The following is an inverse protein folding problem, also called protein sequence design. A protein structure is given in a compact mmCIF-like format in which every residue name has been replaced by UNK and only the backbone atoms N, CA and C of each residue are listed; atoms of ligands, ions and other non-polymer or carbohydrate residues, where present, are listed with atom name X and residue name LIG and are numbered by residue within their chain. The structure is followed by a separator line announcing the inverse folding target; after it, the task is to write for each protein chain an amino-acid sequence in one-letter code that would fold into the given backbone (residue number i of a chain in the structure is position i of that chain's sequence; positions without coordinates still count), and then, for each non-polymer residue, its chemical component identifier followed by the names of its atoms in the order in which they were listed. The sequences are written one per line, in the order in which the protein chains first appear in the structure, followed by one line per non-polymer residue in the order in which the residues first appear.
data_IF_182831514855
#
_entry.id   IF_182831514855
#
_cell.length_a   1.000
_cell.length_b   1.000
_cell.length_c   1.000
_cell.angle_alpha   90.00
_cell.angle_beta   90.00
_cell.angle_gamma   90.00
#
_symmetry.space_group_name_H-M   'P 1'
#
loop_
_entity.id
_entity.type
_entity.pdbx_description
1 polymer ?
#
# COMPACT_ATOMS: atom_id res chain seq x y z
N UNK A 1 27.83 0.53 -9.46
CA UNK A 1 27.10 -0.25 -8.03
C UNK A 1 26.62 0.37 -7.04
N UNK A 2 25.32 -0.18 -7.23
CA UNK A 2 24.30 -0.18 -6.28
C UNK A 2 24.61 -0.42 -5.35
N UNK A 3 24.83 0.29 -4.01
CA UNK A 3 24.99 0.05 -2.91
C UNK A 3 23.64 -0.35 -2.00
N UNK A 4 23.79 -1.71 -1.70
CA UNK A 4 22.58 -2.69 -1.35
C UNK A 4 22.17 -2.09 0.50
N UNK A 5 21.65 -1.20 -0.11
CA UNK A 5 21.39 -0.66 1.89
C UNK A 5 20.42 -0.21 1.86
N UNK A 6 18.84 -0.96 0.95
CA UNK A 6 17.65 -0.91 1.22
C UNK A 6 17.26 -1.80 2.65
N UNK A 7 16.84 -1.16 3.91
CA UNK A 7 16.67 -1.72 5.13
C UNK A 7 15.08 -2.43 5.02
N UNK A 8 15.05 -4.13 5.07
CA UNK A 8 14.23 -4.88 4.89
C UNK A 8 13.54 -5.34 6.41
N UNK A 9 12.20 -4.58 6.31
CA UNK A 9 11.62 -4.68 7.67
C UNK A 9 10.64 -5.73 7.77
N UNK A 10 10.46 -5.78 9.37
CA UNK A 10 9.45 -7.33 9.81
C UNK A 10 8.52 -6.38 10.76
N UNK A 11 7.11 -7.37 9.87
CA UNK A 11 5.89 -6.98 10.70
C UNK A 11 5.87 -6.46 12.02
N UNK A 12 5.32 -5.30 11.86
CA UNK A 12 5.23 -3.99 12.93
C UNK A 12 6.36 -3.47 13.36
N UNK A 13 7.39 -3.46 12.49
CA UNK A 13 8.82 -2.56 12.70
C UNK A 13 8.51 -1.70 12.24
N UNK A 14 7.97 -0.59 13.23
CA UNK A 14 7.65 0.79 13.02
C UNK A 14 9.08 1.59 12.45
N UNK A 15 9.25 2.14 11.41
CA UNK A 15 10.19 3.11 11.39
C UNK A 15 9.70 5.07 10.88
N UNK A 16 10.52 5.43 11.24
CA UNK A 16 10.46 7.20 11.02
C UNK A 16 10.71 7.35 9.85
N UNK A 17 9.30 8.33 8.61
CA UNK A 17 10.20 8.42 6.77
C UNK A 17 10.82 9.80 7.38
N UNK A 18 10.69 10.62 8.59
CA UNK A 18 10.56 12.08 8.04
C UNK A 18 11.83 12.22 9.62
N UNK A 19 12.44 11.36 9.84
CA UNK A 19 13.56 11.95 10.91
C UNK A 19 14.67 11.48 10.70
N UNK A 20 15.87 12.60 10.93
CA UNK A 20 17.42 11.91 10.83
C UNK A 20 17.80 12.18 9.21
N UNK A 21 18.29 11.18 8.51
CA UNK A 21 18.24 11.30 7.20
C UNK A 21 17.70 11.36 5.82
N UNK A 22 17.05 10.97 6.98
CA UNK A 22 14.91 10.76 6.25
C UNK A 22 14.38 11.88 6.26
N UNK A 23 14.59 12.78 5.38
CA UNK A 23 13.17 13.54 5.13
C UNK A 23 12.31 13.85 3.46
N UNK A 24 12.23 12.04 3.44
CA UNK A 24 11.26 12.49 2.04
C UNK A 24 9.98 12.71 2.84
N UNK A 25 9.54 13.99 2.17
CA UNK A 25 8.27 14.42 2.12
C UNK A 25 7.67 13.63 0.75
N UNK A 26 7.89 13.39 -0.31
CA UNK A 26 7.55 12.34 -1.65
C UNK A 26 8.85 11.31 -1.50
N UNK A 27 7.82 10.45 -2.12
CA UNK A 27 7.71 8.97 -1.94
C UNK A 27 6.70 8.10 -3.06
N UNK A 28 7.58 7.17 -3.59
CA UNK A 28 6.95 5.85 -4.26
C UNK A 28 6.77 5.35 -3.20
N UNK A 29 5.72 4.01 -3.24
CA UNK A 29 5.05 2.87 -2.78
C UNK A 29 5.44 2.41 -4.09
N UNK A 30 6.26 1.22 -3.91
CA UNK A 30 5.83 0.67 -5.17
C UNK A 30 5.78 -1.33 -4.76
N UNK A 31 4.96 -1.76 -5.39
CA UNK A 31 4.77 -3.54 -4.84
C UNK A 31 4.80 -4.08 -6.13
N UNK A 32 5.38 -5.64 -5.33
CA UNK A 32 5.62 -6.74 -6.50
C UNK A 32 5.06 -7.88 -5.99
N UNK A 33 4.62 -8.60 -6.87
CA UNK A 33 4.19 -10.12 -6.46
C UNK A 33 3.92 -11.02 -7.61
N UNK A 34 4.09 -12.43 -7.11
CA UNK A 34 4.43 -13.64 -8.03
C UNK A 34 3.29 -14.45 -8.21
N UNK A 35 2.38 -14.74 -8.83
CA UNK A 35 0.94 -15.00 -9.03
C UNK A 35 1.45 -16.98 -9.17
N UNK A 36 1.16 -17.85 -8.70
CA UNK A 36 1.51 -19.11 -8.88
C UNK A 36 0.03 -19.83 -9.10
N UNK A 37 -0.90 -19.56 -9.99
CA UNK A 37 -2.31 -19.79 -10.10
C UNK A 37 -2.75 -20.25 -11.39
N UNK A 38 -2.67 -21.55 -11.51
CA UNK A 38 -3.11 -22.42 -12.51
C UNK A 38 -4.63 -22.73 -13.11
N UNK A 39 -5.16 -22.17 -12.04
CA UNK A 39 -7.50 -22.34 -12.51
C UNK A 39 -7.50 -21.45 -14.08
N UNK A 40 -9.08 -21.48 -13.89
CA UNK A 40 -9.72 -20.80 -15.37
C UNK A 40 -9.92 -19.50 -15.22
N UNK A 41 -10.21 -18.92 -14.37
CA UNK A 41 -10.19 -17.55 -14.04
C UNK A 41 -8.93 -16.77 -14.07
N UNK A 42 -8.98 -15.25 -14.51
CA UNK A 42 -7.88 -14.37 -14.40
C UNK A 42 -7.84 -14.06 -12.72
N UNK A 43 -6.17 -14.30 -12.60
CA UNK A 43 -5.82 -14.01 -11.28
C UNK A 43 -5.42 -11.94 -10.89
N UNK A 44 -6.26 -11.54 -10.90
CA UNK A 44 -5.91 -9.99 -10.65
C UNK A 44 -6.14 -9.45 -9.01
N UNK A 45 -4.64 -8.18 -9.30
CA UNK A 45 -5.04 -8.30 -7.66
C UNK A 45 -4.57 -6.70 -7.68
N UNK A 46 -5.71 -5.61 -7.21
CA UNK A 46 -5.86 -4.43 -6.91
C UNK A 46 -5.21 -3.88 -5.79
N UNK A 47 -4.56 -2.57 -6.02
CA UNK A 47 -3.95 -1.40 -4.98
C UNK A 47 -4.67 -0.82 -4.49
N UNK A 48 -5.46 -0.35 -2.93
CA UNK A 48 -5.97 0.70 -3.03
C UNK A 48 -5.84 1.58 -1.54
N UNK A 49 -5.81 2.58 -1.72
CA UNK A 49 -5.36 3.02 -0.30
C UNK A 49 -6.71 3.85 0.23
N UNK A 50 -6.49 3.96 1.55
CA UNK A 50 -7.98 4.31 2.35
C UNK A 50 -6.79 5.47 3.50
N UNK A 51 -7.39 7.09 2.91
CA UNK A 51 -7.18 8.15 3.77
C UNK A 51 -8.37 7.94 5.10
N UNK A 52 -7.02 7.65 5.99
CA UNK A 52 -7.96 7.49 7.71
C UNK A 52 -7.58 8.51 8.35
N UNK A 53 -9.00 9.15 8.67
CA UNK A 53 -9.12 10.45 9.42
C UNK A 53 -8.75 9.84 11.45
N UNK A 54 -9.19 10.69 12.08
CA UNK A 54 -8.78 10.35 13.68
C UNK A 54 -10.11 9.80 14.29
N UNK A 55 -11.33 9.41 13.40
CA UNK A 55 -12.24 8.57 14.09
C UNK A 55 -12.22 7.32 13.21
N UNK A 56 -10.85 7.18 12.74
CA UNK A 56 -10.72 5.77 11.95
C UNK A 56 -12.24 5.33 10.91
N UNK A 57 -12.11 6.27 9.96
CA UNK A 57 -12.66 6.38 9.17
C UNK A 57 -12.46 6.88 8.12
N UNK A 58 -12.41 6.71 6.49
CA UNK A 58 -12.20 6.86 5.51
C UNK A 58 -13.85 7.44 4.44
N UNK A 59 -14.05 8.85 4.46
CA UNK A 59 -14.87 9.32 3.58
C UNK A 59 -14.63 8.95 1.72
N UNK A 60 -15.31 8.80 0.97
CA UNK A 60 -16.00 8.25 -0.58
C UNK A 60 -14.89 8.59 -1.09
N UNK A 61 -14.48 10.47 -1.19
CA UNK A 61 -13.69 11.06 -2.10
C UNK A 61 -11.77 10.77 -1.24
N UNK A 62 -11.86 10.19 0.02
CA UNK A 62 -10.79 10.14 0.73
C UNK A 62 -9.89 8.40 0.37
N UNK A 63 -11.02 7.28 -0.46
CA UNK A 63 -10.62 6.38 -0.88
C UNK A 63 -10.34 5.85 -2.48
N UNK A 64 -8.97 5.50 -2.39
CA UNK A 64 -7.97 5.96 -3.60
C UNK A 64 -8.53 4.67 -4.12
N UNK A 65 -8.76 4.37 -5.54
CA UNK A 65 -8.28 2.82 -6.18
C UNK A 65 -8.49 3.11 -7.55
N UNK A 66 -9.06 2.24 -8.21
CA UNK A 66 -8.85 2.29 -9.97
C UNK A 66 -10.01 3.51 -10.30
N UNK A 67 -11.20 3.10 -9.58
CA UNK A 67 -12.28 4.01 -9.90
C UNK A 67 -12.04 5.66 -9.78
N UNK A 68 -11.47 5.75 -8.31
CA UNK A 68 -10.46 7.44 -8.04
C UNK A 68 -9.63 7.05 -7.69
N UNK A 69 -8.32 7.52 -8.61
CA UNK A 69 -7.13 6.77 -8.62
C UNK A 69 -6.03 8.03 -8.40
N UNK A 70 -6.84 8.97 -7.70
CA UNK A 70 -6.32 10.08 -7.09
C UNK A 70 -6.79 10.54 -5.76
N UNK A 71 -6.46 11.23 -4.86
CA UNK A 71 -6.55 12.10 -3.76
C UNK A 71 -7.14 13.71 -4.55
N UNK A 72 -8.01 14.31 -3.81
CA UNK A 72 -8.41 15.98 -4.51
C UNK A 72 -7.04 16.64 -4.17
N UNK A 73 -6.37 16.38 -3.47
CA UNK A 73 -5.38 17.18 -3.05
C UNK A 73 -4.18 16.98 -3.72
N UNK A 74 -4.17 15.66 -4.58
CA UNK A 74 -3.06 15.08 -5.82
C UNK A 74 -2.08 14.55 -3.86
N UNK A 75 -1.99 14.20 -3.16
CA UNK A 75 -1.44 13.88 -1.95
C UNK A 75 -0.72 12.22 -2.14
N UNK A 76 -1.99 11.89 -3.11
CA UNK A 76 -1.47 10.24 -3.05
C UNK A 76 -2.28 10.18 -4.47
N UNK A 77 -1.61 9.94 -5.43
CA UNK A 77 -2.26 9.06 -7.07
C UNK A 77 -1.40 7.74 -7.45
N UNK A 78 -2.44 6.93 -8.06
CA UNK A 78 -1.86 5.47 -8.07
C UNK A 78 -0.99 5.26 -9.90
N UNK A 79 -1.06 4.68 -9.75
CA UNK A 79 0.34 4.57 -11.00
C UNK A 79 1.21 5.36 -11.09
N UNK A 80 1.21 5.94 -10.93
CA UNK A 80 2.57 7.31 -10.95
C UNK A 80 3.75 7.43 -9.95
N UNK A 81 4.66 8.03 -10.56
CA UNK A 81 6.55 7.71 -9.46
C UNK A 81 6.76 9.16 -9.79
N UNK A 82 6.26 10.14 -9.79
CA UNK A 82 7.35 11.41 -9.99
C UNK A 82 8.09 11.57 -11.27
N UNK A 83 8.09 10.76 -12.00
CA UNK A 83 8.82 10.54 -13.76
C UNK A 83 9.89 9.49 -13.43
N UNK A 84 10.54 9.03 -12.21
CA UNK A 84 11.33 8.04 -11.99
C UNK A 84 11.64 6.87 -12.49
N UNK A 85 10.21 6.90 -13.61
CA UNK A 85 10.32 5.57 -14.96
C UNK A 85 10.30 4.37 -14.28
N UNK A 86 9.73 4.03 -13.30
CA UNK A 86 9.45 2.65 -12.47
C UNK A 86 8.77 2.18 -13.13
N UNK A 87 8.02 2.37 -14.06
CA UNK A 87 6.81 1.36 -14.78
C UNK A 87 6.86 0.17 -14.72
N UNK A 88 8.35 -0.07 -15.56
CA UNK A 88 8.83 -1.30 -16.32
C UNK A 88 9.22 -1.97 -15.39
N UNK A 89 9.18 -1.91 -13.68
CA UNK A 89 9.82 -2.33 -13.17
C UNK A 89 9.36 -2.99 -12.03
N UNK A 90 8.02 -2.45 -11.56
CA UNK A 90 7.27 -2.88 -10.58
C UNK A 90 5.59 -3.00 -11.07
N UNK A 91 5.43 -3.77 -10.76
CA UNK A 91 3.44 -4.19 -10.99
C UNK A 91 2.76 -2.93 -10.32
N UNK A 92 3.01 -2.49 -9.42
CA UNK A 92 2.26 -1.53 -9.03
C UNK A 92 3.09 -0.32 -8.03
N UNK A 93 2.59 1.01 -8.68
CA UNK A 93 3.27 2.52 -7.94
C UNK A 93 2.24 3.48 -7.31
N UNK A 94 2.15 3.88 -6.44
CA UNK A 94 1.79 5.19 -5.68
C UNK A 94 2.74 6.26 -5.37
N UNK A 95 2.45 7.31 -6.34
CA UNK A 95 2.92 8.81 -5.63
C UNK A 95 2.27 9.18 -4.59
N UNK A 96 3.26 9.22 -3.82
CA UNK A 96 2.96 10.19 -2.09
C UNK A 96 3.56 11.15 -1.69
N UNK A 97 2.74 12.31 -1.63
CA UNK A 97 3.84 13.89 -1.37
C UNK A 97 2.45 13.88 0.09
N UNK A 98 3.25 13.72 1.05
CA UNK A 98 3.06 13.66 2.66
C UNK A 98 2.88 15.31 3.06
N UNK A 99 3.64 16.30 2.57
CA UNK A 99 3.17 17.52 2.63
C UNK A 99 1.80 17.81 2.27
N UNK A 100 0.99 17.24 1.04
CA UNK A 100 -0.22 17.36 0.68
C UNK A 100 -1.18 16.94 0.98
N UNK A 101 -0.88 15.45 2.36
CA UNK A 101 -1.35 14.90 3.05
C UNK A 101 -2.74 15.80 4.09
N UNK A 102 -3.65 16.13 3.90
CA UNK A 102 -4.88 16.95 4.84
C UNK A 102 -4.50 16.56 6.37
N UNK A 103 -4.43 18.15 7.10
CA UNK A 103 -4.22 17.77 8.53
C UNK A 103 -5.44 16.63 9.48
N UNK A 104 -6.58 16.42 8.72
CA UNK A 104 -7.61 15.84 9.65
C UNK A 104 -7.14 14.17 8.98
N UNK A 105 -6.26 13.55 8.20
CA UNK A 105 -5.96 12.66 7.50
C UNK A 105 -4.79 12.09 8.84
N UNK A 106 -5.31 11.30 9.27
CA UNK A 106 -3.97 10.31 10.37
C UNK A 106 -3.01 9.20 9.82
N UNK A 107 -3.95 8.76 8.84
CA UNK A 107 -3.33 7.45 8.33
C UNK A 107 -3.62 7.09 6.59
N UNK A 108 -2.12 6.68 6.28
CA UNK A 108 -2.51 6.29 4.57
C UNK A 108 -2.33 4.68 4.60
N UNK A 109 -3.65 3.86 5.16
CA UNK A 109 -3.39 2.49 4.81
C UNK A 109 -3.44 1.71 3.30
N UNK A 110 -2.62 1.01 3.03
CA UNK A 110 -2.49 0.69 1.96
C UNK A 110 -2.41 -0.78 2.07
N UNK A 111 -3.16 -1.14 0.71
CA UNK A 111 -3.87 -2.32 0.79
C UNK A 111 -3.73 -3.21 -0.45
N UNK A 112 -4.01 -4.59 -0.67
CA UNK A 112 -4.33 -5.25 -1.99
C UNK A 112 -5.47 -6.08 -1.88
N UNK A 113 -5.53 -6.58 -2.56
CA UNK A 113 -7.37 -7.38 -2.67
C UNK A 113 -6.90 -8.05 -4.07
N UNK A 114 -7.56 -9.44 -4.06
CA UNK A 114 -7.74 -9.83 -5.36
C UNK A 114 -9.59 -9.56 -5.74
N UNK A 115 -9.35 -9.45 -6.99
CA UNK A 115 -10.28 -8.94 -7.58
C UNK A 115 -11.39 -10.41 -7.95
N UNK A 116 -12.68 -10.45 -6.99
CA UNK A 116 -13.40 -11.32 -6.80
C UNK A 116 -13.00 -12.52 -6.19
N UNK A 117 -11.88 -12.41 -5.75
CA UNK A 117 -11.12 -13.61 -5.46
C UNK A 117 -12.04 -14.52 -4.49
N UNK A 118 -13.26 -14.29 -3.87
CA UNK A 118 -14.24 -15.43 -3.09
C UNK A 118 -14.98 -16.26 -3.86
N UNK A 119 -15.32 -15.42 -5.21
CA UNK A 119 -16.03 -15.97 -5.61
C UNK A 119 -15.42 -16.98 -7.02
N UNK A 120 -14.19 -16.09 -7.29
CA UNK A 120 -12.86 -17.16 -7.88
C UNK A 120 -12.04 -18.38 -7.59
N UNK A 121 -12.48 -18.43 -6.12
CA UNK A 121 -12.07 -19.27 -4.98
C UNK A 121 -10.40 -18.91 -5.01
N UNK A 122 -9.83 -18.00 -5.19
CA UNK A 122 -8.42 -17.91 -5.13
C UNK A 122 -8.32 -16.45 -4.35
N UNK A 123 -7.03 -16.77 -3.47
CA UNK A 123 -6.80 -16.25 -2.35
C UNK A 123 -4.69 -15.87 -2.46
N UNK A 124 -4.88 -15.08 -1.07
CA UNK A 124 -3.10 -15.57 -1.18
C UNK A 124 -2.25 -16.18 -0.93
N UNK A 125 -2.15 -17.76 -0.87
CA UNK A 125 -1.88 -18.66 -1.10
C UNK A 125 -1.53 -18.85 -2.38
N UNK A 126 -2.05 -18.12 -3.13
CA UNK A 126 -1.35 -18.42 -4.55
C UNK A 126 -0.32 -17.11 -4.91
N UNK A 127 -0.17 -16.52 -3.90
CA UNK A 127 0.77 -15.26 -4.18
C UNK A 127 2.17 -15.57 -3.23
N UNK A 128 3.40 -15.44 -4.30
CA UNK A 128 4.78 -15.54 -3.47
C UNK A 128 5.24 -14.11 -4.09
N UNK A 129 6.46 -13.97 -3.04
CA UNK A 129 6.91 -12.69 -3.52
C UNK A 129 6.45 -11.71 -3.42
N UNK A 130 5.36 -11.32 -2.56
CA UNK A 130 4.69 -10.21 -2.05
C UNK A 130 5.33 -9.04 -1.40
N UNK A 131 5.81 -8.02 -1.88
CA UNK A 131 6.90 -7.31 -1.54
C UNK A 131 6.39 -5.77 -1.77
N UNK A 132 5.99 -4.86 -0.65
CA UNK A 132 6.14 -3.61 -0.69
C UNK A 132 7.75 -2.76 -0.29
N UNK A 133 7.53 -1.70 -1.53
CA UNK A 133 9.14 -1.27 -1.24
C UNK A 133 8.69 0.88 -0.97
N UNK A 134 9.52 1.06 -0.21
CA UNK A 134 9.42 2.55 -0.57
C UNK A 134 10.63 3.27 -0.96
N UNK A 135 10.67 4.09 -1.87
CA UNK A 135 11.33 4.71 -3.27
C UNK A 135 11.29 6.30 -2.72
N UNK A 136 12.35 6.45 -2.05
CA UNK A 136 12.61 8.06 -2.18
C UNK A 136 12.39 8.99 -3.36
N UNK A 137 11.45 9.98 -3.61
CA UNK A 137 11.36 10.59 -4.91
C UNK A 137 12.97 11.61 -5.34
N UNK A 138 13.51 11.61 -4.52
CA UNK A 138 14.80 12.76 -4.67
C UNK A 138 15.56 11.70 -4.76
N UNK A 139 15.32 10.25 -4.79
CA UNK A 139 16.95 9.42 -5.68
C UNK A 139 16.30 8.27 -6.45
N UNK A 140 16.84 6.88 -6.65
CA UNK A 140 15.86 5.84 -7.16
C UNK A 140 15.73 4.94 -6.52
N UNK A 141 17.02 5.21 -5.45
CA UNK A 141 17.28 4.18 -4.41
C UNK A 141 15.68 3.67 -3.28
N UNK A 142 16.01 2.45 -2.88
CA UNK A 142 15.11 1.83 -2.22
C UNK A 142 15.36 1.48 -0.88
N UNK A 143 14.47 2.42 -0.13
CA UNK A 143 14.98 2.68 1.20
C UNK A 143 14.54 1.83 2.66
N UNK A 144 13.20 1.08 2.27
CA UNK A 144 12.76 -0.06 2.79
C UNK A 144 11.81 -1.01 2.19
N UNK A 145 11.82 -2.22 2.55
CA UNK A 145 10.83 -3.25 1.37
C UNK A 145 10.53 -4.04 2.92
N UNK A 146 9.16 -4.69 2.98
CA UNK A 146 8.69 -5.62 3.71
C UNK A 146 7.81 -7.07 2.89
N UNK A 147 7.82 -8.20 3.13
CA UNK A 147 7.23 -8.98 2.27
C UNK A 147 5.96 -9.40 3.13
N UNK A 148 4.89 -8.94 2.34
CA UNK A 148 3.69 -8.62 3.30
C UNK A 148 2.52 -9.85 3.42
N UNK A 149 2.90 -11.07 2.23
CA UNK A 149 1.73 -12.27 2.28
C UNK A 149 2.51 -12.89 2.73
N UNK A 150 3.49 -12.90 4.18
CA UNK A 150 3.82 -14.26 4.82
C UNK A 150 3.08 -14.55 5.98
N UNK A 151 2.31 -15.80 5.42
CA UNK A 151 1.51 -16.73 6.43
C UNK A 151 0.20 -16.31 6.23
N UNK A 152 -0.06 -15.75 4.98
CA UNK A 152 -1.50 -15.24 4.14
C UNK A 152 -1.52 -16.83 3.82
N UNK A 153 -3.20 -17.03 3.87
CA UNK A 153 -3.12 -18.49 3.22
C UNK A 153 -4.81 -18.16 2.62
N UNK A 154 -5.85 -18.45 3.58
CA UNK A 154 -6.86 -18.22 2.55
C UNK A 154 -8.02 -16.63 2.45
N UNK A 155 -7.08 -15.36 2.94
CA UNK A 155 -7.61 -14.13 2.61
C UNK A 155 -7.16 -14.16 1.20
N UNK A 156 -8.26 -12.74 1.48
CA UNK A 156 -8.68 -12.47 -0.50
C UNK A 156 -8.50 -10.43 -0.28
N UNK A 157 -7.67 -10.18 0.68
CA UNK A 157 -7.56 -8.85 0.73
C UNK A 157 -6.18 -8.74 2.06
N UNK A 158 -5.81 -7.97 2.26
CA UNK A 158 -4.66 -7.43 3.49
C UNK A 158 -4.41 -6.17 3.02
N UNK A 159 -4.26 -5.39 4.38
CA UNK A 159 -3.69 -4.32 4.67
C UNK A 159 -2.30 -4.55 5.05
N UNK A 160 -1.10 -4.28 3.67
CA UNK A 160 -0.13 -3.96 3.73
C UNK A 160 0.87 -3.56 4.43
N UNK A 161 0.87 -2.15 4.98
CA UNK A 161 1.47 -1.37 5.23
C UNK A 161 0.64 -0.01 5.59
N UNK A 162 1.17 1.00 6.58
CA UNK A 162 0.17 1.71 6.97
C UNK A 162 1.39 3.19 7.20
N UNK A 163 0.95 4.37 6.41
CA UNK A 163 2.22 5.41 6.80
C UNK A 163 0.88 6.35 7.57
N UNK A 164 1.77 6.77 9.26
CA UNK A 164 0.50 7.52 9.60
C UNK A 164 1.51 8.37 10.62
N UNK A 165 1.28 9.24 10.89
CA UNK A 165 1.38 10.32 11.98
C UNK A 165 1.20 9.79 13.62
N UNK A 166 2.48 10.03 14.14
CA UNK A 166 2.55 10.40 15.41
C UNK A 166 3.53 11.36 15.90
N UNK A 167 2.98 11.92 17.00
CA UNK A 167 4.11 12.70 17.47
C UNK A 167 4.74 13.59 16.73
N UNK A 168 3.99 14.78 15.43
CA UNK A 168 4.84 15.60 14.57
C UNK A 168 5.33 14.81 13.83
N UNK A 169 5.31 13.88 13.52
CA UNK A 169 6.18 12.76 12.86
C UNK A 169 5.53 11.73 11.71
N UNK A 170 6.11 11.72 10.31
CA UNK A 170 5.59 10.54 8.89
C UNK A 170 6.03 8.92 9.64
N UNK A 171 5.43 8.08 9.61
CA UNK A 171 5.83 6.92 10.24
C UNK A 171 5.30 5.83 9.51
N UNK A 172 6.19 4.74 9.19
CA UNK A 172 5.72 3.56 8.27
C UNK A 172 5.86 2.51 8.95
N UNK A 173 4.31 1.99 9.14
CA UNK A 173 4.09 0.45 10.15
C UNK A 173 3.88 -0.72 8.95
N UNK A 174 4.70 -1.71 8.95
CA UNK A 174 4.80 -3.00 8.69
C UNK A 174 3.70 -3.81 8.67
N UNK A 175 1.85 -3.85 8.19
CA UNK A 175 1.10 -4.50 8.77
C UNK A 175 0.63 -5.90 8.16
N UNK A 176 0.90 -6.28 7.55
CA UNK A 176 0.55 -7.85 6.35
C UNK A 176 -0.91 -8.72 7.23
N UNK A 177 -1.64 -7.56 7.18
CA UNK A 177 -2.92 -8.44 8.37
C UNK A 177 -3.82 -8.72 7.23
N UNK A 178 -4.10 -9.75 7.24
CA UNK A 178 -5.24 -10.33 5.88
C UNK A 178 -6.56 -10.37 6.43
N UNK A 179 -7.64 -10.34 5.23
CA UNK A 179 -9.30 -9.78 5.35
C UNK A 179 -9.78 -11.55 4.61
N UNK A 180 -11.01 -12.06 4.88
CA UNK A 180 -11.52 -12.81 4.37
C UNK A 180 -12.60 -11.43 3.82
N UNK A 181 -13.48 -11.19 2.62
CA UNK A 181 -14.47 -11.03 2.02
C UNK A 181 -14.01 -9.61 0.91
N UNK A 182 -12.64 -9.41 0.71
CA UNK A 182 -12.24 -8.67 -0.41
C UNK A 182 -11.98 -7.93 0.17
N UNK A 183 -12.61 -6.48 -0.82
CA UNK A 183 -12.32 -5.30 -0.88
C UNK A 183 -13.71 -4.56 -0.12
N UNK A 184 -14.74 -5.35 0.03
CA UNK A 184 -15.79 -5.16 1.26
C UNK A 184 -15.53 -5.01 2.69
N UNK A 185 -14.73 -6.25 2.68
CA UNK A 185 -14.44 -6.47 4.24
C UNK A 185 -13.55 -5.52 4.51
N UNK A 186 -12.15 -4.60 3.57
CA UNK A 186 -11.59 -3.45 3.95
C UNK A 186 -12.55 -2.07 4.19
N UNK A 187 -13.69 -1.76 3.59
CA UNK A 187 -14.35 -1.01 3.24
C UNK A 187 -15.08 -0.59 4.62
N UNK A 188 -15.88 -1.90 5.15
CA UNK A 188 -16.15 -1.93 6.19
C UNK A 188 -15.18 -1.87 7.42
N UNK A 189 -14.10 -2.57 7.44
CA UNK A 189 -13.44 -2.31 8.55
C UNK A 189 -12.69 -0.18 8.30
N UNK A 190 -12.87 0.28 7.57
CA UNK A 190 -12.46 1.63 7.21
C UNK A 190 -13.66 2.65 7.39
N UNK A 191 -14.84 2.23 7.34
CA UNK A 191 -16.14 2.76 7.69
C UNK A 191 -16.58 3.44 6.34
N UNK A 192 -16.39 2.83 5.61
CA UNK A 192 -17.18 2.72 3.68
C UNK A 192 -18.45 2.35 3.74
N UNK A 193 -19.40 2.35 3.27
CA UNK A 193 -20.53 1.56 2.99
C UNK A 193 -20.45 1.18 1.64
N UNK A 194 -20.47 -0.11 1.18
CA UNK A 194 -20.14 -0.35 0.18
C UNK A 194 -21.96 -0.46 -0.04
N UNK A 195 -22.59 -0.09 -1.32
CA UNK A 195 -24.21 -0.28 -1.39
C UNK A 195 -24.14 -1.36 -2.99
#
# INVERSE_FOLDING_TARGET
MSSDSSIKLKRGQKVALNKGSNKFFKLVVALDWDINYGGMHEFDLDTSIFMVDFNKNTAEDKFIFYGNPKSIENSVVLGEDFNLKLKDYYDERIMIDLDLVPDNIEKLAITVTIYDGEKRGQNFSSISNGIIRIIDSLGKDEVFSYEFNKGLKLETAVVVAEIYRHNGQWKLNPVGNGFNGGLEALCENYGIKVQ
#
